data_IF_820042111038
#
_entry.id   IF_820042111038
#
_cell.length_a   1.000
_cell.length_b   1.000
_cell.length_c   1.000
_cell.angle_alpha   90.00
_cell.angle_beta   90.00
_cell.angle_gamma   90.00
#
_symmetry.space_group_name_H-M   'P 1'
#
loop_
_entity.id
_entity.type
_entity.pdbx_description
1 polymer ?
#
# COMPACT_ATOMS: atom_id res chain seq x y z
N UNK A 1 50.43 47.95 24.20
CA UNK A 1 51.37 48.48 23.19
C UNK A 1 50.68 47.75 21.92
N UNK A 2 50.37 48.17 20.75
CA UNK A 2 50.81 48.50 19.20
C UNK A 2 49.77 46.67 18.72
N UNK A 3 49.12 47.17 18.02
CA UNK A 3 48.82 47.36 16.50
C UNK A 3 48.88 46.01 15.93
N UNK A 4 47.90 45.32 15.51
CA UNK A 4 47.02 45.74 13.95
C UNK A 4 47.49 45.17 12.69
N UNK A 5 47.12 44.11 12.00
CA UNK A 5 46.59 43.91 10.64
C UNK A 5 47.52 42.91 9.99
N UNK A 6 46.82 41.80 9.68
CA UNK A 6 47.02 41.50 7.68
C UNK A 6 46.55 39.90 7.72
N UNK A 7 45.66 39.35 6.73
CA UNK A 7 45.15 39.75 5.56
C UNK A 7 44.44 38.58 5.13
N UNK A 8 43.32 37.86 5.40
CA UNK A 8 42.49 37.42 3.98
C UNK A 8 43.13 35.96 3.36
N UNK A 9 42.03 35.55 3.16
CA UNK A 9 42.25 34.19 2.33
C UNK A 9 42.47 33.11 3.22
N UNK A 10 41.50 32.04 2.67
CA UNK A 10 40.35 31.12 1.79
C UNK A 10 39.12 30.77 2.16
N UNK A 11 38.14 31.12 1.36
CA UNK A 11 36.86 30.11 2.00
C UNK A 11 37.40 28.60 1.84
N UNK A 12 37.54 27.62 2.27
CA UNK A 12 37.47 26.47 1.58
C UNK A 12 36.67 25.45 2.74
N UNK A 13 35.74 24.91 1.96
CA UNK A 13 34.64 24.03 1.96
C UNK A 13 34.64 23.43 2.95
N UNK A 14 33.13 23.63 3.75
CA UNK A 14 33.11 22.74 5.05
C UNK A 14 33.41 20.99 4.78
N UNK A 15 33.72 20.31 5.64
CA UNK A 15 34.07 19.07 5.69
C UNK A 15 33.67 18.31 5.32
N UNK A 16 33.20 17.51 4.07
CA UNK A 16 33.44 16.53 3.23
C UNK A 16 33.04 15.77 3.92
N UNK A 17 32.21 14.88 4.79
CA UNK A 17 32.32 13.73 5.87
C UNK A 17 32.04 12.47 5.18
N UNK A 18 33.33 12.47 4.62
CA UNK A 18 33.75 10.76 4.28
C UNK A 18 33.69 10.24 5.98
N UNK A 19 32.42 9.76 5.89
CA UNK A 19 32.47 8.72 7.09
C UNK A 19 32.98 7.60 6.99
N UNK A 20 34.23 7.13 7.53
CA UNK A 20 34.64 6.11 8.09
C UNK A 20 33.71 5.02 8.20
N UNK A 21 33.99 3.79 7.60
CA UNK A 21 33.37 2.41 8.13
C UNK A 21 33.39 1.64 9.10
N UNK A 22 32.86 2.00 10.06
CA UNK A 22 32.84 1.17 11.18
C UNK A 22 31.09 0.52 11.45
N UNK A 23 31.47 -1.29 11.07
CA UNK A 23 30.61 -1.73 11.98
C UNK A 23 29.66 -1.96 12.39
N UNK A 24 28.36 -0.87 12.53
CA UNK A 24 26.84 -0.89 12.57
C UNK A 24 26.10 -1.00 11.90
N UNK A 25 25.58 -1.86 12.01
CA UNK A 25 24.24 -1.71 10.80
C UNK A 25 23.76 -0.71 10.75
N UNK A 26 23.60 0.43 10.15
CA UNK A 26 22.43 1.72 10.22
C UNK A 26 21.35 1.03 9.58
N UNK A 27 20.28 0.69 9.85
CA UNK A 27 18.99 0.64 8.83
C UNK A 27 19.53 1.92 8.04
N UNK A 28 19.33 1.36 6.49
CA UNK A 28 19.53 2.42 5.98
C UNK A 28 17.99 3.76 5.29
N UNK A 29 18.57 4.91 5.96
CA UNK A 29 17.39 5.58 6.17
C UNK A 29 16.53 5.27 4.87
N UNK A 30 15.24 5.07 5.46
CA UNK A 30 14.05 5.17 4.22
C UNK A 30 13.74 5.52 2.96
N UNK A 31 14.99 7.06 3.74
CA UNK A 31 14.94 7.64 2.43
C UNK A 31 15.49 7.81 1.75
N UNK A 32 17.04 7.38 1.15
CA UNK A 32 17.51 6.79 0.60
C UNK A 32 16.58 5.78 -0.75
N UNK A 33 15.52 5.54 -0.64
CA UNK A 33 15.04 4.66 -1.53
C UNK A 33 14.61 5.14 -2.82
N UNK A 34 15.26 5.48 -3.48
CA UNK A 34 15.32 6.20 -4.59
C UNK A 34 15.76 7.41 -4.78
N UNK A 35 16.75 8.45 -5.27
CA UNK A 35 17.05 9.03 -5.89
C UNK A 35 16.34 9.55 -7.13
N UNK A 36 15.71 8.65 -7.63
CA UNK A 36 15.23 8.64 -9.26
C UNK A 36 13.72 8.00 -9.51
N UNK A 37 12.95 7.80 -7.87
CA UNK A 37 11.59 7.71 -8.90
C UNK A 37 10.88 8.69 -7.71
N UNK A 38 9.77 9.20 -8.13
CA UNK A 38 8.65 9.76 -7.75
C UNK A 38 7.88 9.77 -6.33
N UNK A 39 8.04 8.43 -5.99
CA UNK A 39 7.20 8.19 -4.90
C UNK A 39 7.78 7.61 -3.86
N UNK A 40 7.51 7.72 -2.97
CA UNK A 40 7.73 7.23 -1.65
C UNK A 40 7.86 5.23 -1.63
N UNK A 41 8.79 4.27 -0.89
CA UNK A 41 8.44 2.86 -0.96
C UNK A 41 7.22 2.42 -0.63
N UNK A 42 6.25 1.94 -1.16
CA UNK A 42 4.89 1.96 0.02
C UNK A 42 4.88 0.30 0.56
N UNK A 43 4.78 0.20 1.59
CA UNK A 43 4.76 -1.12 2.19
C UNK A 43 3.21 -2.21 1.76
N UNK A 44 2.92 -1.61 1.36
CA UNK A 44 1.20 -1.69 0.99
C UNK A 44 -0.27 -1.03 1.64
N UNK A 45 -1.07 -1.23 1.71
CA UNK A 45 -2.72 -0.73 2.60
C UNK A 45 -2.37 -0.04 3.66
N UNK A 46 -1.91 0.60 4.15
CA UNK A 46 -2.16 1.23 5.57
C UNK A 46 -3.53 1.88 5.47
N UNK A 47 -3.80 2.55 7.07
CA UNK A 47 -5.04 2.87 7.31
C UNK A 47 -5.13 4.56 6.39
N UNK A 48 -6.13 4.78 5.99
CA UNK A 48 -6.51 6.64 5.09
C UNK A 48 -6.03 6.34 3.87
N UNK A 49 -5.77 4.76 3.55
CA UNK A 49 -5.07 4.16 1.99
C UNK A 49 -6.28 4.68 1.59
N UNK A 50 -6.28 5.04 0.07
CA UNK A 50 -7.37 5.09 -1.09
C UNK A 50 -7.07 4.27 -1.69
N UNK A 51 -8.15 3.52 -2.28
CA UNK A 51 -8.90 2.34 -2.82
C UNK A 51 -9.46 2.67 -4.04
N UNK A 52 -9.42 2.44 -4.98
CA UNK A 52 -10.48 2.11 -6.01
C UNK A 52 -11.04 0.78 -6.05
N UNK A 53 -12.20 0.66 -6.11
CA UNK A 53 -13.47 -0.17 -6.30
C UNK A 53 -13.74 -0.71 -7.68
N UNK A 54 -13.10 -1.54 -7.70
CA UNK A 54 -13.34 -2.61 -9.34
C UNK A 54 -14.51 -3.62 -9.29
N UNK A 55 -15.28 -3.62 -8.29
CA UNK A 55 -16.46 -4.30 -8.86
C UNK A 55 -17.80 -3.62 -9.15
N UNK A 56 -18.56 -4.03 -10.12
CA UNK A 56 -19.80 -3.77 -10.91
C UNK A 56 -20.64 -2.91 -10.01
N UNK A 57 -20.77 -3.15 -8.54
CA UNK A 57 -21.72 -2.62 -7.42
C UNK A 57 -21.66 -1.03 -7.54
N UNK A 58 -23.49 -0.52 -7.55
CA UNK A 58 -23.60 0.57 -7.40
C UNK A 58 -22.75 1.29 -6.68
N UNK A 59 -22.76 0.92 -5.75
CA UNK A 59 -22.42 1.92 -4.64
C UNK A 59 -20.56 2.32 -4.96
N UNK A 60 -19.76 1.11 -5.42
CA UNK A 60 -17.72 1.68 -5.84
C UNK A 60 -18.42 2.23 -7.50
N UNK A 61 -19.24 2.15 -8.15
CA UNK A 61 -19.63 2.88 -9.46
C UNK A 61 -19.75 4.35 -9.25
N UNK A 62 -20.58 4.50 -7.98
CA UNK A 62 -20.94 6.01 -7.61
C UNK A 62 -19.41 6.43 -7.12
N UNK A 63 -19.17 6.05 -5.82
CA UNK A 63 -17.72 6.29 -4.91
C UNK A 63 -17.03 6.66 -6.29
N UNK A 64 -16.49 6.00 -7.32
CA UNK A 64 -15.69 6.24 -8.18
C UNK A 64 -15.87 7.22 -9.14
N UNK A 65 -17.43 7.49 -9.53
CA UNK A 65 -17.36 8.58 -10.35
C UNK A 65 -17.69 10.17 -8.89
N UNK A 66 -17.80 10.37 -7.97
CA UNK A 66 -18.15 11.30 -7.22
C UNK A 66 -16.50 11.86 -6.77
N UNK A 67 -15.30 11.15 -7.09
CA UNK A 67 -14.14 11.50 -6.89
C UNK A 67 -14.12 11.35 -5.23
N UNK A 68 -14.58 10.94 -4.49
CA UNK A 68 -14.18 10.36 -3.01
C UNK A 68 -14.35 8.91 -3.10
N UNK A 69 -13.08 8.73 -3.18
CA UNK A 69 -12.78 7.30 -3.28
C UNK A 69 -12.71 6.72 -1.87
N UNK A 70 -13.18 5.28 -1.65
CA UNK A 70 -12.95 4.63 -0.91
C UNK A 70 -11.90 4.38 0.18
N UNK A 71 -11.72 4.46 1.17
CA UNK A 71 -10.80 4.04 2.18
C UNK A 71 -10.46 3.17 3.34
N UNK A 72 -8.97 2.82 3.79
CA UNK A 72 -8.97 1.81 4.52
C UNK A 72 -9.50 2.17 5.81
N UNK A 73 -10.11 2.01 6.37
CA UNK A 73 -10.74 2.18 8.41
C UNK A 73 -9.49 0.85 8.94
N UNK A 74 -9.51 -0.25 8.78
CA UNK A 74 -8.80 -0.66 9.65
C UNK A 74 -8.47 -2.08 8.66
N UNK A 75 -7.70 -3.49 8.91
CA UNK A 75 -7.54 -4.74 8.53
C UNK A 75 -7.52 -5.85 9.24
N UNK A 76 -8.17 -6.33 8.59
CA UNK A 76 -8.57 -8.09 9.49
C UNK A 76 -7.29 -8.80 9.39
N UNK A 77 -6.25 -9.17 9.90
CA UNK A 77 -5.21 -9.81 9.65
C UNK A 77 -4.91 -10.48 10.91
N UNK A 78 -5.25 -11.75 11.28
CA UNK A 78 -4.70 -12.85 12.24
C UNK A 78 -3.98 -12.49 13.13
N UNK A 79 -3.62 -13.06 14.37
CA UNK A 79 -2.24 -13.00 14.72
C UNK A 79 -1.52 -11.31 15.45
N UNK A 80 -2.58 -10.24 14.88
CA UNK A 80 -2.22 -8.95 15.35
C UNK A 80 -2.59 -8.40 16.59
N UNK A 81 -2.21 -7.05 17.33
CA UNK A 81 -2.50 -6.55 17.75
C UNK A 81 -3.29 -5.32 17.25
N UNK A 82 -4.68 -4.67 17.76
CA UNK A 82 -5.02 -3.72 16.74
C UNK A 82 -4.03 -2.54 16.74
N UNK A 83 -3.09 -2.41 18.29
CA UNK A 83 -2.52 -1.21 18.51
C UNK A 83 -0.68 -1.19 17.48
N UNK A 84 -0.91 -2.00 17.15
CA UNK A 84 0.61 -2.14 16.28
C UNK A 84 0.35 -1.81 14.38
N UNK A 85 -1.15 -1.24 14.33
CA UNK A 85 -1.79 -1.37 12.90
C UNK A 85 -1.03 -1.59 11.68
N UNK A 86 -1.53 -2.59 11.66
CA UNK A 86 -0.86 -3.74 10.43
C UNK A 86 -1.38 -3.64 9.27
N UNK A 87 -0.60 -3.70 8.40
CA UNK A 87 -0.53 -3.18 6.70
C UNK A 87 -1.33 -3.99 6.03
N UNK A 88 -2.51 -3.86 4.96
CA UNK A 88 -2.83 -4.92 4.40
C UNK A 88 -1.99 -5.46 2.61
N UNK A 89 -2.07 -6.73 2.41
CA UNK A 89 -1.38 -7.02 1.54
C UNK A 89 -2.62 -7.57 0.48
N UNK A 90 -2.18 -7.93 -0.91
CA UNK A 90 -2.99 -8.82 -1.73
C UNK A 90 -3.70 -10.04 -1.00
N UNK A 91 -4.46 -10.20 -1.27
CA UNK A 91 -5.40 -11.43 -0.36
C UNK A 91 -6.39 -10.99 0.95
N UNK A 92 -5.86 -10.20 1.53
CA UNK A 92 -6.41 -9.87 3.16
C UNK A 92 -7.67 -9.13 2.84
N UNK A 93 -8.72 -9.17 4.00
CA UNK A 93 -10.18 -8.59 4.18
C UNK A 93 -9.49 -7.11 4.89
N UNK A 94 -10.23 -6.33 4.29
CA UNK A 94 -10.07 -5.04 5.15
C UNK A 94 -11.23 -4.20 5.30
N UNK A 95 -11.89 -3.20 6.46
CA UNK A 95 -12.92 -2.07 6.82
C UNK A 95 -12.65 -1.27 5.95
N UNK A 96 -13.62 -0.53 4.96
CA UNK A 96 -13.80 0.44 4.18
C UNK A 96 -14.60 1.34 4.35
N UNK A 97 -14.42 2.82 4.60
CA UNK A 97 -15.60 3.74 3.96
C UNK A 97 -15.58 3.78 3.12
N UNK A 98 -16.86 4.16 2.26
CA UNK A 98 -17.34 4.44 0.87
C UNK A 98 -18.36 5.17 1.39
N UNK A 99 -18.55 6.28 0.57
CA UNK A 99 -19.65 7.14 0.62
C UNK A 99 -20.19 7.90 1.91
N UNK A 100 -19.59 7.18 3.31
CA UNK A 100 -19.94 7.56 4.46
C UNK A 100 -20.37 6.43 5.28
N UNK A 101 -20.39 5.26 4.62
CA UNK A 101 -20.56 4.00 5.12
C UNK A 101 -19.34 2.98 5.00
N UNK A 102 -19.55 1.72 6.30
CA UNK A 102 -18.77 1.12 6.93
C UNK A 102 -18.93 0.17 6.25
N UNK A 103 -18.13 -0.48 5.24
CA UNK A 103 -18.54 -1.80 4.37
C UNK A 103 -17.11 -2.37 4.51
N UNK A 104 -16.93 -3.93 4.41
CA UNK A 104 -15.89 -4.60 4.27
C UNK A 104 -15.40 -4.95 2.57
N UNK A 105 -13.92 -4.91 2.64
CA UNK A 105 -13.60 -5.30 1.01
C UNK A 105 -12.77 -6.48 1.36
N UNK A 106 -12.19 -6.90 0.06
CA UNK A 106 -11.05 -7.55 -0.03
C UNK A 106 -9.94 -6.95 -1.16
N UNK A 107 -8.97 -6.97 -0.47
CA UNK A 107 -7.80 -6.95 -1.42
C UNK A 107 -7.67 -7.45 -2.49
N UNK A 108 -8.00 -6.76 -3.79
CA UNK A 108 -7.30 -7.69 -5.31
C UNK A 108 -5.96 -7.11 -5.87
N UNK A 109 -5.65 -5.84 -5.10
CA UNK A 109 -4.73 -5.24 -5.67
C UNK A 109 -3.97 -4.53 -4.74
N UNK A 110 -2.87 -4.65 -4.98
CA UNK A 110 -1.67 -3.50 -4.00
C UNK A 110 -0.77 -2.76 -4.82
N UNK A 111 -0.18 -1.35 -4.39
CA UNK A 111 1.15 -0.55 -5.09
C UNK A 111 1.98 -1.28 -4.10
N UNK A 112 2.73 -2.36 -3.95
CA UNK A 112 3.69 -2.34 -3.20
C UNK A 112 5.57 -2.23 -3.58
N UNK A 113 5.96 -1.24 -2.79
CA UNK A 113 7.64 -1.62 -3.58
C UNK A 113 8.10 -2.34 -3.34
N UNK A 114 9.05 -2.77 -4.33
CA UNK A 114 9.87 -4.12 -4.30
C UNK A 114 10.62 -4.85 -3.47
N UNK A 115 11.01 -4.21 -2.56
CA UNK A 115 11.29 -4.22 -1.33
C UNK A 115 10.76 -5.10 -0.12
N UNK A 116 9.20 -4.34 -0.31
CA UNK A 116 8.49 -5.00 0.57
C UNK A 116 7.62 -6.44 0.30
N UNK A 117 7.61 -6.41 -0.94
CA UNK A 117 6.67 -7.40 -2.29
C UNK A 117 7.74 -9.02 -1.59
N UNK A 118 6.64 -10.03 -1.60
CA UNK A 118 7.13 -10.92 -1.59
C UNK A 118 7.45 -11.80 -2.91
N UNK A 119 8.00 -12.79 -3.16
CA UNK A 119 8.61 -13.26 -4.79
C UNK A 119 7.60 -13.56 -5.37
N UNK A 120 6.80 -13.43 -6.39
CA UNK A 120 5.69 -14.39 -6.87
C UNK A 120 4.34 -12.89 -7.03
N UNK A 121 4.39 -12.32 -5.92
CA UNK A 121 3.42 -11.88 -5.87
C UNK A 121 3.66 -10.59 -6.84
N UNK A 122 2.40 -10.27 -7.24
CA UNK A 122 2.38 -9.31 -8.79
C UNK A 122 2.10 -7.26 -7.79
N UNK A 123 2.85 -6.57 -8.42
CA UNK A 123 2.18 -5.47 -7.99
C UNK A 123 1.21 -4.21 -9.03
N UNK A 124 0.56 -3.78 -8.60
CA UNK A 124 -0.30 -3.24 -9.46
C UNK A 124 0.05 -1.38 -9.47
N UNK A 125 -0.29 -0.57 -10.21
CA UNK A 125 -0.14 1.00 -10.18
C UNK A 125 -1.47 1.51 -9.18
N UNK A 126 -2.58 0.80 -9.16
CA UNK A 126 -3.48 1.24 -8.38
C UNK A 126 -3.98 0.12 -7.24
N UNK A 127 -4.17 0.49 -6.14
CA UNK A 127 -4.75 -0.25 -4.77
C UNK A 127 -6.51 -1.22 -5.15
N UNK A 128 -6.19 -2.10 -5.68
CA UNK A 128 -7.86 -2.24 -6.28
C UNK A 128 -8.13 -3.08 -5.40
N UNK A 129 -9.36 -2.78 -4.79
CA UNK A 129 -10.49 -3.41 -4.01
C UNK A 129 -12.05 -3.84 -4.43
N UNK A 130 -12.19 -5.24 -4.04
CA UNK A 130 -13.70 -5.85 -4.33
C UNK A 130 -14.77 -5.32 -3.04
N UNK A 131 -15.96 -5.21 -3.04
CA UNK A 131 -16.35 -4.74 -1.73
C UNK A 131 -17.62 -6.05 -1.12
N UNK A 132 -17.24 -6.33 -0.03
CA UNK A 132 -18.01 -7.35 0.77
C UNK A 132 -19.11 -6.59 1.59
N UNK A 133 -20.09 -7.36 2.18
CA UNK A 133 -20.91 -7.09 2.99
C UNK A 133 -20.78 -7.78 4.14
N UNK A 134 -21.41 -7.50 5.26
CA UNK A 134 -21.22 -7.71 6.75
C UNK A 134 -21.29 -9.56 6.78
N UNK A 135 -22.07 -9.79 6.12
CA UNK A 135 -21.26 -11.51 5.94
C UNK A 135 -20.52 -11.96 5.32
N UNK A 136 -19.65 -11.13 4.64
CA UNK A 136 -18.26 -11.67 3.98
C UNK A 136 -18.59 -11.77 2.62
N UNK A 137 -19.98 -12.25 1.82
CA UNK A 137 -20.49 -11.60 0.31
C UNK A 137 -20.07 -10.69 -0.48
N UNK A 138 -19.61 -11.04 -1.26
CA UNK A 138 -19.30 -10.09 -1.97
C UNK A 138 -20.88 -9.51 -2.83
N UNK A 139 -20.46 -8.03 -2.91
CA UNK A 139 -21.63 -6.73 -3.22
C UNK A 139 -21.69 -7.05 -4.75
N UNK A 140 -21.01 -6.69 -5.73
CA UNK A 140 -20.57 -7.14 -7.21
C UNK A 140 -21.07 -8.47 -7.77
N UNK A 141 -21.30 -8.87 -8.70
CA UNK A 141 -21.58 -9.43 -9.37
C UNK A 141 -20.46 -9.91 -10.37
N UNK A 142 -19.81 -8.95 -10.58
CA UNK A 142 -18.41 -9.21 -11.40
C UNK A 142 -17.07 -8.30 -11.02
N UNK A 143 -16.09 -9.02 -11.53
CA UNK A 143 -14.81 -8.29 -10.75
C UNK A 143 -14.29 -7.67 -12.22
N UNK A 144 -14.02 -6.25 -12.63
CA UNK A 144 -13.32 -5.77 -13.98
C UNK A 144 -12.02 -5.81 -14.12
N UNK A 145 -11.24 -5.65 -13.01
CA UNK A 145 -9.65 -5.71 -13.30
C UNK A 145 -9.26 -6.90 -13.16
N UNK A 146 -8.21 -7.80 -13.45
CA UNK A 146 -7.82 -9.17 -13.33
C UNK A 146 -7.26 -9.03 -12.18
N UNK A 147 -7.90 -10.38 -11.46
CA UNK A 147 -7.50 -10.91 -10.45
C UNK A 147 -6.00 -11.57 -9.87
N UNK A 148 -4.83 -11.63 -9.01
CA UNK A 148 -3.48 -12.05 -8.84
C UNK A 148 -3.74 -13.67 -8.70
N UNK A 149 -3.24 -14.40 -9.52
CA UNK A 149 -3.13 -16.09 -9.22
C UNK A 149 -2.80 -15.93 -7.48
N UNK A 150 -2.25 -15.18 -7.06
CA UNK A 150 -1.89 -15.44 -5.42
C UNK A 150 -3.16 -15.25 -4.88
N UNK A 151 -4.17 -14.77 -5.26
CA UNK A 151 -5.48 -15.38 -4.57
C UNK A 151 -5.82 -16.81 -4.43
N UNK A 152 -5.93 -17.61 -5.39
CA UNK A 152 -6.30 -18.70 -5.74
C UNK A 152 -5.87 -19.43 -4.56
N UNK A 153 -4.43 -19.49 -3.72
CA UNK A 153 -4.05 -19.95 -3.00
C UNK A 153 -5.28 -19.60 -1.77
N UNK A 154 -5.85 -19.00 -1.23
CA UNK A 154 -6.70 -18.71 -0.43
C UNK A 154 -8.12 -19.23 -0.73
N UNK A 155 -8.52 -19.84 -1.66
CA UNK A 155 -9.91 -20.55 -2.35
C UNK A 155 -10.36 -21.77 -0.68
N UNK A 156 -9.84 -21.74 0.03
CA UNK A 156 -10.72 -22.65 1.03
C UNK A 156 -11.33 -21.54 1.69
N UNK A 157 -11.47 -20.16 1.82
CA UNK A 157 -11.82 -19.30 2.25
C UNK A 157 -13.14 -18.77 1.30
N UNK A 158 -14.79 -18.77 1.65
CA UNK A 158 -15.37 -19.25 0.98
C UNK A 158 -16.01 -17.71 0.50
N UNK A 159 -15.39 -16.44 0.89
CA UNK A 159 -15.32 -15.35 0.70
C UNK A 159 -14.68 -15.20 -0.60
N UNK A 160 -13.68 -15.68 -0.22
CA UNK A 160 -12.04 -15.70 -1.57
C UNK A 160 -12.78 -16.45 -2.72
N UNK A 161 -13.19 -17.81 -2.76
CA UNK A 161 -13.62 -18.57 -3.60
C UNK A 161 -15.01 -17.91 -4.36
N UNK A 162 -16.06 -17.42 -3.54
CA UNK A 162 -16.95 -15.83 -4.51
C UNK A 162 -16.31 -15.16 -5.26
N UNK A 163 -15.38 -14.38 -4.49
CA UNK A 163 -14.55 -13.73 -5.30
C UNK A 163 -13.74 -13.71 -6.61
N UNK A 164 -13.22 -15.23 -6.60
CA UNK A 164 -12.33 -15.96 -7.93
C UNK A 164 -13.69 -16.02 -8.96
N UNK A 165 -14.54 -16.68 -8.88
CA UNK A 165 -15.74 -17.00 -9.32
C UNK A 165 -16.22 -15.42 -10.11
N UNK A 166 -16.33 -14.74 -9.31
CA UNK A 166 -16.73 -13.13 -10.66
C UNK A 166 -15.76 -12.53 -11.74
N UNK A 167 -14.21 -13.06 -11.45
CA UNK A 167 -13.05 -12.47 -12.12
C UNK A 167 -12.89 -13.20 -13.53
N UNK A 168 -12.98 -12.54 -14.28
CA UNK A 168 -12.97 -12.51 -15.94
C UNK A 168 -11.20 -12.92 -16.27
N UNK A 169 -10.23 -12.27 -16.15
CA UNK A 169 -8.75 -12.54 -15.97
C UNK A 169 -8.06 -12.91 -14.49
N UNK A 170 -6.79 -13.80 -14.58
CA UNK A 170 -5.70 -13.80 -14.17
C UNK A 170 -4.74 -13.59 -14.10
N UNK A 171 -3.65 -12.92 -13.47
CA UNK A 171 -2.46 -12.33 -13.73
C UNK A 171 -1.59 -13.58 -12.41
#
# INVERSE_FOLDING_TARGET
MNQLVNKLSVMSVGPTMAKRFQGRWYPQPMDEVSRHRSRPPSQGIHRRTRLIIVDNSELGKEANASGKLAYCINTMKHGYRQRHMPHATIGDKIVVAVRGEVKYAYVVGATTHFEYRKHGLPSMDTNNIVLLDKEKNPIGTRVDAPIPAHVLRKRNDVCVAKVVTMASKFI
#
